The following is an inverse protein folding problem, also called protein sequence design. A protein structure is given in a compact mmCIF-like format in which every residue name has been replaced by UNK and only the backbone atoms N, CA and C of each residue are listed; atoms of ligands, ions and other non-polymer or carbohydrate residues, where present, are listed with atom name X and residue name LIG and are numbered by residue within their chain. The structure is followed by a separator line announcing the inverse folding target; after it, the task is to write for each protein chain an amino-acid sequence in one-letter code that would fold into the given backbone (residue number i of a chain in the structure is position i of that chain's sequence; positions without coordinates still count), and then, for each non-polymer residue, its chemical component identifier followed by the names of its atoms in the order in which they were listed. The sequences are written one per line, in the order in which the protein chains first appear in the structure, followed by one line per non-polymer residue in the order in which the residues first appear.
data_IF_998939131397
#
_entry.id   IF_998939131397
#
_cell.length_a   1.000
_cell.length_b   1.000
_cell.length_c   1.000
_cell.angle_alpha   90.00
_cell.angle_beta   90.00
_cell.angle_gamma   90.00
#
_symmetry.space_group_name_H-M   'P 1'
#
loop_
_entity.id
_entity.type
_entity.pdbx_description
1 polymer ?
#
# COMPACT_ATOMS: atom_id res chain seq x y z
N UNK A 1 -6.01 5.03 8.04
CA UNK A 1 -5.65 4.24 7.97
C UNK A 1 -5.65 2.81 7.08
N UNK A 2 -4.18 2.67 6.64
CA UNK A 2 -4.09 1.58 5.39
C UNK A 2 -3.89 0.48 5.94
N UNK A 3 -5.20 -0.70 6.25
CA UNK A 3 -5.88 -1.93 6.72
C UNK A 3 -4.87 -2.94 6.40
N UNK A 4 -4.68 -2.76 4.96
CA UNK A 4 -3.54 -4.10 4.47
C UNK A 4 -2.48 -4.01 5.12
N UNK A 5 -1.57 -3.17 5.08
CA UNK A 5 -0.30 -2.77 6.07
C UNK A 5 -0.18 -3.62 7.13
N UNK A 6 -1.12 -3.19 8.11
CA UNK A 6 -1.50 -3.63 9.46
C UNK A 6 -2.00 -4.92 9.50
N UNK A 7 -2.54 -5.43 8.53
CA UNK A 7 -2.74 -7.12 8.56
C UNK A 7 -1.47 -7.73 8.33
N UNK A 8 -0.89 -7.24 6.97
CA UNK A 8 0.29 -8.32 6.55
C UNK A 8 1.44 -8.00 8.00
N UNK A 9 1.59 -7.25 8.63
CA UNK A 9 2.50 -6.98 9.66
C UNK A 9 1.90 -7.72 11.06
N UNK A 10 0.33 -7.69 11.42
CA UNK A 10 0.16 -8.72 12.56
C UNK A 10 -0.05 -10.25 11.93
N UNK A 11 -0.37 -10.53 10.99
CA UNK A 11 -0.15 -11.97 10.24
C UNK A 11 1.42 -12.26 10.54
N UNK A 12 2.19 -12.05 10.59
CA UNK A 12 3.46 -12.06 11.09
C UNK A 12 4.10 -11.87 12.16
N UNK A 13 3.10 -11.21 13.17
CA UNK A 13 3.66 -11.59 14.76
C UNK A 13 4.86 -9.91 14.93
N UNK A 14 4.62 -9.14 14.32
CA UNK A 14 5.80 -8.21 13.96
C UNK A 14 5.05 -7.01 14.80
N UNK A 15 5.67 -6.24 15.72
CA UNK A 15 5.53 -4.58 15.77
C UNK A 15 5.70 -3.60 15.03
N UNK A 16 5.40 -2.63 15.53
CA UNK A 16 5.68 -1.64 14.45
C UNK A 16 6.89 -1.24 13.95
N UNK A 17 7.42 -1.53 15.54
CA UNK A 17 9.42 -1.35 15.63
C UNK A 17 9.89 -2.81 15.30
N UNK A 18 9.94 -3.55 14.78
CA UNK A 18 10.21 -4.87 14.48
C UNK A 18 10.30 -4.63 12.94
N UNK A 19 8.67 -4.35 12.43
CA UNK A 19 8.82 -4.31 11.02
C UNK A 19 9.54 -3.23 10.61
N UNK A 20 9.83 -2.12 11.22
CA UNK A 20 10.83 -0.46 11.12
C UNK A 20 12.27 -1.19 11.02
N UNK A 21 12.93 -1.83 11.75
CA UNK A 21 14.02 -2.39 11.70
C UNK A 21 14.22 -3.43 10.29
N UNK A 22 13.37 -4.29 10.34
CA UNK A 22 13.45 -5.18 9.03
C UNK A 22 13.34 -4.67 7.68
N UNK A 23 12.89 -3.17 7.89
CA UNK A 23 12.24 -2.51 6.27
C UNK A 23 13.56 -1.27 6.32
N UNK A 24 14.38 -1.40 7.23
CA UNK A 24 15.86 0.06 7.33
C UNK A 24 14.94 0.96 7.45
N UNK A 25 14.15 0.96 7.93
CA UNK A 25 13.08 2.61 8.15
C UNK A 25 12.94 3.24 9.84
N UNK A 26 12.69 4.02 9.83
CA UNK A 26 12.41 4.72 11.27
C UNK A 26 11.00 4.35 11.74
N UNK A 27 10.50 3.90 13.05
CA UNK A 27 8.99 3.26 13.60
C UNK A 27 8.43 4.72 13.78
N UNK A 28 8.66 5.77 13.89
CA UNK A 28 7.63 7.00 13.32
C UNK A 28 7.06 6.59 12.12
N UNK A 29 8.23 6.85 11.16
CA UNK A 29 7.93 6.65 9.91
C UNK A 29 7.10 5.34 9.58
N UNK A 30 7.36 4.38 9.34
CA UNK A 30 6.32 2.97 9.73
C UNK A 30 4.87 3.16 10.06
N UNK A 31 5.11 3.96 11.60
CA UNK A 31 3.63 4.21 12.12
C UNK A 31 2.76 5.26 11.39
N UNK A 32 3.49 6.21 10.70
CA UNK A 32 2.89 7.09 9.62
C UNK A 32 2.16 6.69 8.49
N UNK A 33 3.09 5.82 7.91
CA UNK A 33 2.74 5.21 6.49
C UNK A 33 1.20 4.41 7.16
N UNK A 34 1.48 3.23 8.39
CA UNK A 34 -0.11 2.56 8.58
C UNK A 34 -1.31 3.26 9.02
N UNK A 35 -0.80 4.65 9.76
CA UNK A 35 -1.50 5.57 10.10
C UNK A 35 -2.64 6.10 8.09
N UNK A 36 -1.66 6.19 7.34
CA UNK A 36 -2.50 6.86 6.06
C UNK A 36 -1.69 8.36 5.89
N UNK A 37 -0.70 8.93 7.29
CA UNK A 37 -0.77 10.47 7.63
C UNK A 37 0.43 11.02 6.26
N UNK A 38 0.88 9.78 5.49
CA UNK A 38 2.09 9.81 5.04
C UNK A 38 2.26 8.82 3.47
N UNK A 39 2.30 9.31 2.64
CA UNK A 39 2.91 8.86 1.48
C UNK A 39 4.48 8.12 1.52
N UNK A 40 4.62 7.06 1.40
CA UNK A 40 5.66 6.32 0.88
C UNK A 40 6.40 6.93 -0.58
N UNK A 41 7.57 6.84 -0.25
CA UNK A 41 8.07 7.17 -1.97
C UNK A 41 8.21 5.33 -2.46
N UNK A 42 8.25 5.59 -4.10
CA UNK A 42 8.31 4.40 -4.63
C UNK A 42 9.20 3.35 -4.38
N UNK A 43 10.59 3.51 -3.89
CA UNK A 43 11.48 3.06 -3.38
C UNK A 43 11.41 2.42 -2.20
N UNK A 44 10.84 3.31 -1.35
CA UNK A 44 9.92 2.43 0.31
C UNK A 44 8.85 1.71 -0.58
N UNK A 45 7.93 2.16 -1.43
CA UNK A 45 6.62 0.81 -1.41
C UNK A 45 7.30 -0.59 -2.28
N UNK A 46 8.34 -0.24 -2.80
CA UNK A 46 9.52 -1.74 -3.46
C UNK A 46 9.68 -2.16 -2.15
N UNK A 47 10.27 -1.63 -1.15
CA UNK A 47 11.07 -2.16 -0.44
C UNK A 47 9.93 -3.35 1.13
N UNK A 48 8.70 -2.84 0.66
CA UNK A 48 7.72 -3.03 1.47
C UNK A 48 6.94 -4.29 0.61
N UNK A 49 6.83 -4.47 -0.76
CA UNK A 49 6.44 -5.09 -1.46
C UNK A 49 7.25 -6.60 -1.70
N UNK A 50 8.88 -5.92 -1.11
CA UNK A 50 9.92 -7.13 -1.39
C UNK A 50 9.90 -8.07 -0.16
N UNK A 51 9.47 -6.78 1.12
CA UNK A 51 9.33 -7.72 2.78
C UNK A 51 8.26 -8.72 2.41
N UNK A 52 6.72 -8.26 2.22
CA UNK A 52 5.54 -8.45 2.24
C UNK A 52 5.34 -9.92 1.38
N UNK A 53 5.72 -9.76 0.05
CA UNK A 53 5.92 -10.57 -1.06
C UNK A 53 4.22 -10.41 -1.67
N UNK A 54 3.97 -9.16 -1.35
CA UNK A 54 2.48 -8.65 -2.05
C UNK A 54 2.62 -7.47 -2.85
N UNK A 55 1.98 -7.24 -3.30
CA UNK A 55 1.66 -6.46 -4.71
C UNK A 55 1.74 -4.67 -4.11
N UNK A 56 2.79 -3.82 -4.79
CA UNK A 56 2.49 -2.64 -3.97
C UNK A 56 0.78 -2.03 -4.29
N UNK A 57 0.10 -1.84 -5.43
CA UNK A 57 -0.97 -1.97 -5.49
C UNK A 57 -2.03 -2.32 -4.52
N UNK A 58 -1.92 -3.65 -4.22
CA UNK A 58 -2.77 -3.89 -3.26
C UNK A 58 -2.11 -3.69 -1.64
N UNK A 59 -1.27 -3.25 -1.30
CA UNK A 59 -0.81 -2.96 -0.11
C UNK A 59 -1.31 -1.09 0.16
N UNK A 60 -0.88 -0.41 -0.81
CA UNK A 60 -1.24 0.91 -0.91
C UNK A 60 -2.33 1.40 -1.63
N UNK A 61 -3.58 0.96 -1.81
CA UNK A 61 -4.79 1.17 -2.47
C UNK A 61 -4.88 2.27 -2.61
N UNK A 62 -4.64 3.38 -1.17
CA UNK A 62 -5.62 4.90 -1.56
C UNK A 62 -4.33 5.33 -2.34
N UNK A 63 -3.05 4.71 -3.09
CA UNK A 63 -2.22 5.54 -4.06
C UNK A 63 -2.61 5.40 -5.01
N UNK A 64 -2.78 3.74 -5.39
CA UNK A 64 -3.51 3.47 -6.99
C UNK A 64 -4.87 3.45 -6.91
N UNK A 65 -5.40 3.42 -6.06
CA UNK A 65 -7.25 3.81 -6.85
C UNK A 65 -7.86 4.64 -7.25
N UNK A 66 -7.07 5.88 -6.88
CA UNK A 66 -7.13 7.42 -7.97
C UNK A 66 -6.87 7.06 -9.36
N UNK A 67 -6.08 5.75 -9.89
CA UNK A 67 -6.15 5.48 -11.14
C UNK A 67 -7.50 4.45 -11.53
N UNK A 68 -8.65 3.97 -10.81
CA UNK A 68 -9.57 3.36 -11.10
C UNK A 68 -11.01 4.70 -11.45
N UNK A 69 -10.46 5.77 -12.03
CA UNK A 69 -11.24 6.55 -12.87
C UNK A 69 -11.85 5.47 -13.54
N UNK A 70 -12.80 4.18 -13.35
CA UNK A 70 -13.46 3.62 -14.24
C UNK A 70 -14.62 4.56 -14.67
N UNK A 71 -14.10 5.31 -15.89
CA UNK A 71 -14.99 5.70 -17.00
C UNK A 71 -14.97 4.83 -18.13
N UNK A 72 -16.12 3.68 -17.48
CA UNK A 72 -16.69 3.13 -18.34
C UNK A 72 -17.45 4.25 -19.42
N UNK A 73 -16.55 3.90 -20.50
CA UNK A 73 -16.84 4.62 -21.89
C UNK A 73 -17.76 2.93 -21.89
N UNK A 74 -19.24 3.33 -21.80
CA UNK A 74 -20.38 2.88 -22.15
C UNK A 74 -19.89 2.53 -23.99
N UNK A 75 -19.41 1.63 -24.71
CA UNK A 75 -19.93 1.15 -25.66
C UNK A 75 -21.28 1.32 -26.13
N UNK A 76 -21.84 2.36 -26.25
CA UNK A 76 -22.84 2.78 -26.68
C UNK A 76 -23.46 2.71 -28.21
N UNK A 77 -23.48 1.85 -28.85
CA UNK A 77 -24.36 1.45 -30.13
C UNK A 77 -23.54 1.92 -30.98
N UNK A 78 -22.92 0.94 -31.77
CA UNK A 78 -22.08 1.03 -33.70
C UNK A 78 -24.05 0.21 -33.97
N UNK A 79 -24.57 1.18 -34.16
CA UNK A 79 -25.57 1.34 -34.93
C UNK A 79 -25.08 0.86 -36.07
N UNK A 80 -25.24 -0.55 -36.85
CA UNK A 80 -25.59 -0.81 -38.13
C UNK A 80 -26.77 -1.00 -38.56
#
# INVERSE_FOLDING_TARGET
MRKRLIDERTARSLTQKELAVALNLSTVFVRKVEKGERNPSVKTMKVYQRFFGVRVTELFPDIFNDFDDTKRIKDTELIG
#
